data_IF_631764335885
#
_entry.id   IF_631764335885
#
_cell.length_a   1.000
_cell.length_b   1.000
_cell.length_c   1.000
_cell.angle_alpha   90.00
_cell.angle_beta   90.00
_cell.angle_gamma   90.00
#
_symmetry.space_group_name_H-M   'P 1'
#
loop_
_entity.id
_entity.type
_entity.pdbx_description
1 polymer ?
#
# COMPACT_ATOMS: atom_id res chain seq x y z
N UNK A 1 1.00 2.49 14.68
CA UNK A 1 1.37 1.67 13.78
C UNK A 1 2.94 1.61 13.05
N UNK A 2 3.93 0.86 13.79
CA UNK A 2 5.06 1.20 12.71
C UNK A 2 4.81 1.11 11.20
N UNK A 3 6.44 1.56 10.71
CA UNK A 3 6.64 1.09 9.55
C UNK A 3 6.50 -1.07 9.03
N UNK A 4 7.17 -0.95 9.69
CA UNK A 4 7.58 -2.43 9.52
C UNK A 4 6.08 -3.15 9.41
N UNK A 5 4.88 -2.85 10.65
CA UNK A 5 3.65 -3.59 10.69
C UNK A 5 2.86 -3.12 9.51
N UNK A 6 3.05 -2.09 8.74
CA UNK A 6 2.36 -1.14 7.99
C UNK A 6 2.38 -2.25 6.59
N UNK A 7 4.08 -2.59 6.49
CA UNK A 7 4.19 -3.09 5.16
C UNK A 7 3.94 -4.42 5.00
N UNK A 8 4.16 -5.16 6.14
CA UNK A 8 3.61 -6.84 6.88
C UNK A 8 1.76 -6.83 5.90
N UNK A 9 1.40 -5.77 6.54
CA UNK A 9 -0.64 -5.69 6.77
C UNK A 9 -0.60 -5.15 5.32
N UNK A 10 0.15 -4.09 4.55
CA UNK A 10 -0.15 -4.20 3.00
C UNK A 10 0.03 -5.16 2.39
N UNK A 11 1.35 -6.39 2.66
CA UNK A 11 1.45 -7.32 1.54
C UNK A 11 0.58 -8.50 1.84
N UNK A 12 -0.33 -8.21 3.07
CA UNK A 12 -1.20 -9.53 3.12
C UNK A 12 -2.75 -8.69 2.92
N UNK A 13 -2.82 -7.36 2.76
CA UNK A 13 -4.20 -7.39 2.69
C UNK A 13 -4.35 -6.75 1.41
N UNK A 14 -3.13 -6.47 0.14
CA UNK A 14 -3.33 -7.01 -0.87
C UNK A 14 -2.81 -8.02 -1.69
N UNK A 15 -2.53 -8.84 -0.97
CA UNK A 15 -1.73 -10.18 -1.44
C UNK A 15 -0.56 -9.90 -2.68
N UNK A 16 -0.04 -9.63 -2.19
CA UNK A 16 1.13 -9.04 -2.85
C UNK A 16 2.74 -9.44 -2.06
N UNK A 17 3.15 -10.58 -1.80
CA UNK A 17 4.10 -10.99 -0.90
C UNK A 17 5.35 -10.38 -1.29
N UNK A 18 5.70 -9.82 -1.90
CA UNK A 18 7.13 -9.12 -2.55
C UNK A 18 6.99 -7.72 -2.49
N UNK A 19 5.85 -7.30 -2.02
CA UNK A 19 5.48 -5.32 -1.67
C UNK A 19 6.74 -4.82 -1.06
N UNK A 20 7.48 -4.07 -1.92
CA UNK A 20 8.61 -3.04 -1.16
C UNK A 20 8.40 -1.71 -1.08
N UNK A 21 7.54 -1.39 -0.62
CA UNK A 21 6.93 0.11 -0.41
C UNK A 21 8.41 1.07 0.01
N UNK A 22 8.40 2.37 -0.22
CA UNK A 22 9.56 3.22 0.11
C UNK A 22 8.36 4.02 1.38
N UNK A 23 8.69 3.83 2.62
CA UNK A 23 7.45 4.00 3.22
C UNK A 23 8.45 5.19 4.17
N UNK A 24 7.97 6.49 5.02
CA UNK A 24 8.45 7.11 5.78
C UNK A 24 8.74 6.49 7.61
N UNK A 25 9.65 6.76 8.26
CA UNK A 25 10.14 6.47 9.61
C UNK A 25 9.36 6.90 10.64
N UNK A 26 7.90 6.96 10.22
CA UNK A 26 6.94 7.65 11.37
C UNK A 26 5.69 6.24 12.62
N UNK A 27 5.08 6.97 13.30
CA UNK A 27 4.04 6.53 13.66
C UNK A 27 2.74 6.69 12.72
N UNK A 28 2.14 5.28 12.04
CA UNK A 28 0.68 5.01 11.65
C UNK A 28 -0.26 4.90 12.31
N UNK A 29 -1.38 6.06 11.98
CA UNK A 29 -2.72 5.87 12.57
C UNK A 29 -3.22 5.03 11.68
N UNK A 30 -4.58 4.04 12.20
CA UNK A 30 -5.05 3.29 11.04
C UNK A 30 -5.95 4.15 9.84
N UNK A 31 -6.08 5.57 10.03
CA UNK A 31 -6.44 6.58 9.33
C UNK A 31 -5.44 6.71 8.01
N UNK A 32 -4.25 6.51 8.55
CA UNK A 32 -3.42 7.00 7.49
C UNK A 32 -2.87 5.38 6.44
N UNK A 33 -3.29 4.45 7.68
CA UNK A 33 -3.51 2.91 6.88
C UNK A 33 -4.33 2.86 5.77
N UNK A 34 -5.29 3.22 6.31
CA UNK A 34 -6.64 2.98 4.97
C UNK A 34 -6.87 4.20 3.85
N UNK A 35 -5.83 5.33 3.99
CA UNK A 35 -5.39 5.77 3.33
C UNK A 35 -4.32 5.45 1.86
N UNK A 36 -3.03 4.96 2.81
CA UNK A 36 -2.14 4.26 1.87
C UNK A 36 -2.96 3.19 1.39
N UNK A 37 -3.31 2.18 1.65
CA UNK A 37 -3.73 1.24 1.04
C UNK A 37 -4.66 1.50 -0.08
N UNK A 38 -5.87 2.40 0.09
CA UNK A 38 -6.53 3.17 -1.51
C UNK A 38 -5.60 3.99 -2.19
N UNK A 39 -4.39 4.26 -2.12
CA UNK A 39 -4.08 5.38 -2.93
C UNK A 39 -3.10 4.15 -3.81
N UNK A 40 -2.61 3.16 -2.97
CA UNK A 40 -1.66 1.77 -3.67
C UNK A 40 -3.00 1.15 -4.61
N UNK A 41 -4.21 0.90 -4.15
CA UNK A 41 -4.95 0.40 -4.98
C UNK A 41 -5.11 0.72 -6.51
N UNK A 42 -5.36 2.30 -6.29
CA UNK A 42 -6.22 3.21 -7.46
C UNK A 42 -4.97 3.46 -8.03
N UNK A 43 -3.68 3.45 -7.76
CA UNK A 43 -2.37 3.50 -8.40
C UNK A 43 -2.32 1.70 -10.06
N UNK A 44 -2.60 0.92 -9.00
CA UNK A 44 -2.47 -0.15 -9.65
C UNK A 44 -3.85 -0.31 -10.57
N UNK A 45 -5.06 0.18 -10.61
CA UNK A 45 -6.09 0.45 -11.56
C UNK A 45 -5.77 0.86 -12.60
N UNK A 46 -4.79 2.68 -11.89
CA UNK A 46 -4.72 3.16 -13.26
C UNK A 46 -3.72 2.68 -13.67
N UNK A 47 -2.82 1.85 -13.50
CA UNK A 47 -1.55 1.28 -14.32
C UNK A 47 -2.08 0.72 -14.72
N UNK A 48 -2.55 -0.03 -14.98
CA UNK A 48 -3.72 -1.96 -15.40
C UNK A 48 -4.66 -1.37 -16.76
N UNK A 49 -5.44 0.12 -16.18
CA UNK A 49 -6.16 0.33 -17.24
C UNK A 49 -5.48 0.95 -17.92
N UNK A 50 -4.27 1.99 -17.68
CA UNK A 50 -3.13 2.49 -18.78
C UNK A 50 -2.92 1.61 -20.20
N UNK A 51 -2.46 0.16 -20.03
CA UNK A 51 -1.95 -0.62 -20.32
C UNK A 51 -2.87 -1.25 -21.45
N UNK A 52 -4.05 -1.61 -21.27
CA UNK A 52 -5.48 -1.76 -22.44
C UNK A 52 -5.30 -0.77 -23.12
N UNK A 53 -4.92 0.29 -23.40
CA UNK A 53 -5.26 1.28 -24.41
C UNK A 53 -4.20 1.29 -25.29
#
# INVERSE_FOLDING_TARGET
MKKEEILERLRADLEIPFFQGKLEDKDYSEEDYQKLKNDLINYFDDYVRNIEN
#
